data_IF_612871709895
#
_entry.id   IF_612871709895
#
_cell.length_a   1.000
_cell.length_b   1.000
_cell.length_c   1.000
_cell.angle_alpha   90.00
_cell.angle_beta   90.00
_cell.angle_gamma   90.00
#
_symmetry.space_group_name_H-M   'P 1'
#
loop_
_entity.id
_entity.type
_entity.pdbx_description
1 polymer ?
#
# COMPACT_ATOMS: atom_id res chain seq x y z
N UNK A 1 7.24 -0.24 7.24
CA UNK A 1 7.65 -1.42 7.71
C UNK A 1 8.81 -2.46 7.15
N UNK A 2 9.50 -3.99 7.21
CA UNK A 2 10.61 -4.29 7.28
C UNK A 2 10.37 -4.15 5.75
N UNK A 3 9.76 -4.35 4.54
CA UNK A 3 9.71 -3.53 3.23
C UNK A 3 10.54 -2.68 2.79
N UNK A 4 10.68 -1.14 3.40
CA UNK A 4 11.49 -0.23 3.36
C UNK A 4 12.53 -0.63 3.44
N UNK A 5 13.30 -1.54 3.89
CA UNK A 5 14.98 -1.91 4.25
C UNK A 5 15.08 -2.92 3.14
N UNK A 6 14.37 -3.97 2.60
CA UNK A 6 13.96 -5.06 1.52
C UNK A 6 13.50 -4.98 0.65
N UNK A 7 12.80 -3.94 -0.26
CA UNK A 7 11.97 -3.64 -1.06
C UNK A 7 11.78 -4.79 -2.62
N UNK A 8 13.11 -5.39 -2.08
CA UNK A 8 12.88 -6.66 -3.12
C UNK A 8 12.45 -7.89 -2.78
N UNK A 9 12.34 -7.94 -1.74
CA UNK A 9 11.89 -9.16 -0.43
C UNK A 9 10.28 -9.34 -1.00
N UNK A 10 9.92 -9.91 -1.73
CA UNK A 10 8.47 -10.67 -2.29
C UNK A 10 7.95 -11.10 -0.78
N UNK A 11 8.39 -11.94 0.04
CA UNK A 11 8.30 -12.60 1.11
C UNK A 11 7.35 -11.39 2.39
N UNK A 12 7.95 -10.54 2.46
CA UNK A 12 8.16 -9.19 3.46
C UNK A 12 7.04 -8.55 2.80
N UNK A 13 6.37 -8.19 1.75
CA UNK A 13 4.96 -7.45 1.46
C UNK A 13 4.20 -7.51 2.01
N UNK A 14 3.68 -8.84 2.26
CA UNK A 14 2.70 -9.05 2.80
C UNK A 14 2.88 -9.31 4.34
N UNK A 15 2.05 -9.06 5.32
CA UNK A 15 2.38 -9.10 7.09
C UNK A 15 2.32 -10.97 6.94
N UNK A 16 3.05 -11.66 7.57
CA UNK A 16 3.27 -12.74 7.93
C UNK A 16 2.03 -13.38 8.30
N UNK A 17 1.91 -14.61 8.34
CA UNK A 17 -0.06 -15.30 8.66
C UNK A 17 -0.15 -15.16 9.90
N UNK A 18 0.76 -15.12 11.17
CA UNK A 18 0.50 -15.42 12.28
C UNK A 18 0.10 -13.67 12.71
N UNK A 19 0.83 -12.60 12.68
CA UNK A 19 0.51 -11.58 12.86
C UNK A 19 -0.82 -10.84 12.26
N UNK A 20 -0.96 -11.61 11.03
CA UNK A 20 -2.00 -11.57 10.19
C UNK A 20 -3.38 -11.77 10.62
N UNK A 21 -3.35 -13.10 11.23
CA UNK A 21 -4.60 -13.57 11.47
C UNK A 21 -4.85 -12.96 13.22
N UNK A 22 -3.58 -12.27 14.16
CA UNK A 22 -3.92 -11.94 15.29
C UNK A 22 -4.76 -10.66 14.98
N UNK A 23 -4.24 -9.78 14.02
CA UNK A 23 -4.96 -8.42 13.77
C UNK A 23 -6.59 -8.32 13.02
N UNK A 24 -6.28 -9.41 11.87
CA UNK A 24 -8.01 -9.53 11.23
C UNK A 24 -8.41 -10.12 12.58
N UNK A 25 -8.19 -10.89 13.49
CA UNK A 25 -9.18 -11.70 14.36
C UNK A 25 -9.90 -9.99 15.69
N UNK A 26 -8.86 -9.48 15.99
CA UNK A 26 -9.06 -8.31 16.17
C UNK A 26 -9.82 -7.21 15.67
N UNK A 27 -9.80 -6.79 14.45
CA UNK A 27 -10.45 -6.01 13.47
C UNK A 27 -12.09 -6.19 13.63
N UNK A 28 -11.77 -7.65 13.28
CA UNK A 28 -13.26 -9.07 12.82
C UNK A 28 -13.84 -8.44 14.20
N UNK A 29 -13.02 -8.79 15.94
CA UNK A 29 -13.72 -8.07 17.09
C UNK A 29 -14.59 -7.08 17.11
N UNK A 30 -13.80 -6.41 16.91
CA UNK A 30 -13.80 -4.57 16.95
C UNK A 30 -15.25 -4.16 15.89
N UNK A 31 -15.48 -4.87 14.55
CA UNK A 31 -16.62 -4.74 14.06
C UNK A 31 -17.77 -5.12 14.12
N UNK A 32 -17.40 -7.09 14.76
CA UNK A 32 -18.99 -7.02 15.67
C UNK A 32 -19.08 -6.61 16.74
N UNK A 33 -18.57 -6.03 17.45
CA UNK A 33 -18.84 -5.02 18.70
C UNK A 33 -19.46 -3.69 18.02
N UNK A 34 -19.42 -2.82 17.18
CA UNK A 34 -19.80 -1.99 16.66
C UNK A 34 -21.13 -2.85 15.92
N UNK A 35 -21.57 -3.36 15.12
CA UNK A 35 -22.51 -3.59 14.31
C UNK A 35 -23.21 -5.09 14.46
N UNK A 36 -22.56 -5.76 15.33
CA UNK A 36 -23.07 -7.17 15.10
C UNK A 36 -23.11 -8.47 14.60
N UNK A 37 -24.21 -8.77 14.11
CA UNK A 37 -24.40 -9.53 12.72
C UNK A 37 -24.11 -8.76 11.69
N UNK A 38 -24.04 -7.80 11.07
CA UNK A 38 -23.56 -7.03 9.85
C UNK A 38 -22.47 -7.04 9.54
N UNK A 39 -21.31 -7.81 10.57
CA UNK A 39 -19.80 -8.05 10.75
C UNK A 39 -19.66 -8.73 9.54
N UNK A 40 -20.24 -10.08 9.50
CA UNK A 40 -20.19 -11.08 8.46
C UNK A 40 -20.14 -10.38 7.36
N UNK A 41 -21.03 -9.73 6.49
CA UNK A 41 -21.13 -9.18 5.83
C UNK A 41 -20.00 -7.89 5.16
N UNK A 42 -19.66 -7.48 6.22
CA UNK A 42 -18.80 -6.43 6.17
C UNK A 42 -17.19 -6.54 6.20
N UNK A 43 -17.00 -7.66 6.76
CA UNK A 43 -15.53 -8.36 7.02
C UNK A 43 -15.37 -8.52 5.92
N UNK A 44 -15.44 -9.78 5.08
CA UNK A 44 -15.26 -10.66 4.07
C UNK A 44 -14.81 -9.11 2.94
N UNK A 45 -15.72 -7.98 3.02
CA UNK A 45 -15.19 -6.78 2.24
C UNK A 45 -14.32 -5.49 2.20
N UNK A 46 -13.78 -6.09 4.16
CA UNK A 46 -12.68 -5.30 4.75
C UNK A 46 -11.62 -6.34 4.15
N UNK A 47 -11.47 -7.67 4.03
CA UNK A 47 -10.36 -8.52 3.73
C UNK A 47 -10.29 -8.03 2.19
N UNK A 48 -11.03 -8.57 1.13
CA UNK A 48 -10.99 -7.73 -0.18
C UNK A 48 -10.19 -6.85 -0.10
N UNK A 49 -10.68 -5.49 0.50
CA UNK A 49 -9.56 -4.19 -0.04
C UNK A 49 -8.42 -4.48 0.64
N UNK A 50 -8.01 -4.98 2.03
CA UNK A 50 -6.95 -5.40 2.26
C UNK A 50 -5.81 -6.37 1.00
N UNK A 51 -6.48 -7.17 0.18
CA UNK A 51 -5.77 -7.74 -0.57
C UNK A 51 -5.69 -7.39 -1.93
N UNK A 52 -6.48 -6.39 -2.29
CA UNK A 52 -6.32 -5.22 -3.63
C UNK A 52 -5.34 -4.61 -2.93
N UNK A 53 -4.99 -4.07 -1.83
CA UNK A 53 -4.45 -2.98 -1.36
C UNK A 53 -2.86 -3.61 -1.59
N UNK A 54 -2.44 -5.18 -0.97
CA UNK A 54 -1.53 -5.46 -0.99
C UNK A 54 -0.98 -6.46 -2.67
N UNK A 55 -2.02 -6.70 -3.09
CA UNK A 55 -1.87 -6.74 -4.66
C UNK A 55 -1.68 -5.72 -5.74
N UNK A 56 -2.21 -4.34 -5.06
CA UNK A 56 -1.66 -2.60 -5.68
C UNK A 56 0.00 -3.15 -5.60
N UNK A 57 0.27 -3.04 -4.14
CA UNK A 57 1.18 -2.87 -3.85
C UNK A 57 2.78 -3.53 -4.89
N UNK A 58 2.24 -4.86 -4.68
CA UNK A 58 3.03 -6.02 -5.12
C UNK A 58 3.03 -6.06 -6.93
N UNK A 59 1.94 -5.01 -7.65
CA UNK A 59 1.84 -4.74 -8.71
C UNK A 59 3.01 -3.05 -9.29
N UNK A 60 2.78 -2.83 -7.83
CA UNK A 60 3.73 -1.38 -8.40
C UNK A 60 5.32 -1.69 -7.92
N UNK A 61 5.74 -2.30 -7.34
CA UNK A 61 6.96 -3.08 -7.45
C UNK A 61 7.03 -4.01 -8.73
N UNK A 62 6.21 -4.34 -9.30
CA UNK A 62 6.26 -5.65 -10.34
C UNK A 62 6.60 -5.38 -11.95
N UNK A 63 5.98 -4.43 -11.65
CA UNK A 63 5.66 -3.83 -13.52
C UNK A 63 5.38 -2.02 -13.65
N UNK A 64 5.06 -1.86 -14.78
CA UNK A 64 5.29 -0.29 -15.14
C UNK A 64 3.29 0.04 -14.88
N UNK A 65 3.16 0.99 -14.70
CA UNK A 65 1.90 1.50 -14.77
C UNK A 65 1.04 0.35 -15.72
N UNK A 66 -0.18 -0.25 -15.80
CA UNK A 66 -1.04 -0.47 -16.85
C UNK A 66 -1.65 0.69 -17.48
N UNK A 67 -2.26 1.62 -16.76
CA UNK A 67 -2.83 2.62 -17.34
C UNK A 67 -2.33 4.18 -17.57
N UNK A 68 -2.39 4.70 -17.81
CA UNK A 68 -1.78 6.90 -17.95
C UNK A 68 -2.46 7.26 -16.55
N UNK A 69 -3.60 7.05 -16.04
CA UNK A 69 -4.43 7.54 -14.78
C UNK A 69 -3.21 6.68 -13.09
N UNK A 70 -2.75 5.81 -13.44
CA UNK A 70 -2.05 5.10 -12.49
C UNK A 70 -0.53 5.60 -12.10
N UNK A 71 -0.25 6.09 -13.33
CA UNK A 71 1.26 6.85 -13.13
C UNK A 71 1.47 7.41 -11.72
N UNK A 72 0.64 8.46 -11.40
CA UNK A 72 0.75 8.97 -10.47
C UNK A 72 1.09 8.19 -9.02
N UNK A 73 0.17 7.11 -8.89
CA UNK A 73 -0.01 6.63 -7.50
C UNK A 73 1.09 5.48 -7.64
N UNK A 74 1.80 4.84 -8.44
CA UNK A 74 3.49 4.31 -9.15
C UNK A 74 4.29 5.37 -8.50
N UNK A 75 4.26 6.34 -8.91
CA UNK A 75 5.03 7.94 -8.30
C UNK A 75 5.04 8.26 -7.12
N UNK A 76 3.98 8.33 -6.91
CA UNK A 76 3.86 8.41 -4.78
C UNK A 76 4.61 7.41 -4.31
N UNK A 77 4.45 6.15 -4.73
CA UNK A 77 4.74 5.15 -4.06
C UNK A 77 6.15 4.94 -4.21
N UNK A 78 6.53 5.03 -5.54
CA UNK A 78 8.12 5.17 -5.67
C UNK A 78 9.02 6.17 -5.02
N UNK A 79 8.86 7.37 -4.49
CA UNK A 79 8.95 8.67 -4.15
C UNK A 79 9.02 8.15 -2.22
N UNK A 80 7.86 7.70 -1.72
CA UNK A 80 8.14 7.20 -0.73
C UNK A 80 9.33 6.48 -0.30
N UNK A 81 9.30 5.49 -0.79
CA UNK A 81 10.66 4.42 -0.76
C UNK A 81 11.93 5.23 -0.85
N UNK A 82 12.02 6.19 -1.74
CA UNK A 82 13.76 6.64 -1.96
C UNK A 82 13.56 8.12 -1.47
N UNK A 83 12.48 9.02 -1.11
CA UNK A 83 12.66 9.82 -1.03
C UNK A 83 12.01 10.57 0.40
N UNK A 84 11.27 10.08 0.63
CA UNK A 84 10.89 10.77 1.89
C UNK A 84 9.48 9.58 2.18
N UNK A 85 9.88 8.60 3.43
CA UNK A 85 9.08 7.51 4.22
C UNK A 85 8.07 8.46 5.20
N UNK A 86 8.25 9.45 5.09
CA UNK A 86 7.00 10.27 5.90
C UNK A 86 5.92 11.01 5.05
N UNK A 87 5.88 10.59 3.65
CA UNK A 87 5.28 11.40 2.71
C UNK A 87 4.46 10.14 1.91
N UNK A 88 3.46 10.06 0.97
CA UNK A 88 2.94 9.30 -0.32
C UNK A 88 2.39 7.74 0.48
N UNK A 89 2.09 7.92 1.79
CA UNK A 89 1.44 6.37 2.60
C UNK A 89 0.49 6.11 1.47
N UNK A 90 -0.56 6.47 0.91
CA UNK A 90 -1.22 5.78 -0.51
C UNK A 90 -0.81 5.06 -1.57
N UNK A 91 -0.78 3.82 -1.16
CA UNK A 91 -0.95 2.74 -2.18
C UNK A 91 -1.70 2.48 -3.11
N UNK A 92 -2.82 2.40 -2.88
CA UNK A 92 -4.03 2.03 -3.58
C UNK A 92 -5.15 3.40 -4.00
N UNK A 93 -4.55 4.87 -3.74
CA UNK A 93 -5.37 5.82 -3.70
C UNK A 93 -4.26 7.06 -2.68
N UNK A 94 -4.40 7.91 -3.31
CA UNK A 94 -4.05 9.39 -2.41
C UNK A 94 -4.43 10.22 -2.24
N UNK A 95 -5.86 9.77 -1.84
CA UNK A 95 -7.27 10.44 -1.10
C UNK A 95 -6.64 10.84 -0.06
N UNK A 96 -6.24 9.76 0.67
CA UNK A 96 -6.04 10.03 2.31
C UNK A 96 -4.79 10.83 2.34
N UNK A 97 -3.64 10.76 1.46
CA UNK A 97 -2.37 11.96 1.41
C UNK A 97 -2.64 13.14 1.31
N UNK A 98 -3.94 13.42 0.94
CA UNK A 98 -4.88 14.88 0.41
C UNK A 98 -5.14 14.96 1.74
N UNK A 99 -6.07 14.27 2.52
CA UNK A 99 -6.34 14.67 3.74
C UNK A 99 -5.60 14.99 4.99
N UNK A 100 -4.76 14.19 5.09
CA UNK A 100 -3.57 14.39 5.83
C UNK A 100 -2.09 15.43 5.66
N UNK A 101 -2.19 15.53 3.94
CA UNK A 101 -1.40 16.95 4.04
C UNK A 101 0.04 16.31 4.00
N UNK A 102 0.00 14.99 3.03
CA UNK A 102 0.97 14.06 3.09
C UNK A 102 1.83 13.69 1.74
N UNK A 103 0.82 14.26 0.66
CA UNK A 103 1.56 14.44 -0.55
C UNK A 103 2.90 14.70 -1.17
N UNK A 104 3.04 14.31 -2.21
CA UNK A 104 4.82 15.03 -2.91
C UNK A 104 4.06 16.10 -3.89
N UNK A 105 5.04 16.83 -4.11
CA UNK A 105 4.58 18.05 -5.44
C UNK A 105 5.16 16.77 -6.63
N UNK A 106 4.38 16.16 -7.35
CA UNK A 106 4.52 15.84 -8.65
C UNK A 106 4.79 16.07 -9.85
N UNK A 107 4.95 17.51 -9.61
CA UNK A 107 5.37 18.55 -10.68
C UNK A 107 6.76 19.34 -10.33
N UNK A 108 7.43 19.05 -9.16
CA UNK A 108 8.16 19.88 -8.48
C UNK A 108 9.41 18.40 -8.70
N UNK A 109 9.25 17.13 -7.70
CA UNK A 109 9.71 16.09 -7.77
C UNK A 109 9.87 14.83 -8.63
N UNK A 110 10.63 14.89 -9.31
CA UNK A 110 10.70 14.14 -10.29
C UNK A 110 11.29 12.87 -10.22
N UNK A 111 10.75 11.50 -10.65
CA UNK A 111 10.94 10.51 -10.13
C UNK A 111 12.82 10.18 -10.75
N UNK A 112 13.82 9.53 -9.67
CA UNK A 112 14.73 8.93 -10.67
C UNK A 112 14.86 7.49 -10.89
N UNK A 113 14.97 7.65 -12.35
CA UNK A 113 15.34 6.15 -13.05
C UNK A 113 15.66 5.08 -12.15
N UNK A 114 16.73 5.33 -11.60
CA UNK A 114 17.79 4.25 -10.91
C UNK A 114 17.53 3.98 -10.04
N UNK A 115 16.92 5.00 -9.14
CA UNK A 115 15.76 4.66 -8.14
C UNK A 115 14.74 3.32 -7.76
N UNK A 116 14.09 3.76 -8.85
CA UNK A 116 12.88 3.30 -9.44
C UNK A 116 13.62 1.60 -9.73
N UNK A 117 14.36 1.44 -10.56
CA UNK A 117 15.38 0.10 -10.77
C UNK A 117 15.42 -0.51 -9.55
N UNK A 118 15.77 0.04 -8.86
CA UNK A 118 16.50 -0.58 -7.76
C UNK A 118 15.54 -0.92 -6.56
N UNK A 119 13.79 -0.60 -7.04
CA UNK A 119 13.07 -1.17 -6.52
C UNK A 119 12.50 -1.88 -6.74
N UNK A 120 12.22 -2.58 -8.52
CA UNK A 120 11.36 -3.21 -9.20
C UNK A 120 12.21 -4.99 -8.37
N UNK A 121 10.88 -5.64 -8.73
CA UNK A 121 11.69 -7.10 -8.41
C UNK A 121 11.67 -7.91 -9.45
N UNK A 122 13.28 -7.40 -10.07
CA UNK A 122 13.85 -8.39 -10.86
C UNK A 122 14.33 -9.78 -10.43
#
# INVERSE_FOLDING_TARGET
GNHHHYPRDKERLFMPPVPSLILASAIFGLQYLIMGKFAFMFFPGFLIGYLMYGTMHYAIHAWNPPFKWMKGLWRNHHLHHYKNDDKGFGVSSTLWDHVFGTTFDLDKEKEDKEKVKELMFH
#
